data_IF_289780513926
#
_entry.id   IF_289780513926
#
_cell.length_a   1.000
_cell.length_b   1.000
_cell.length_c   1.000
_cell.angle_alpha   90.00
_cell.angle_beta   90.00
_cell.angle_gamma   90.00
#
_symmetry.space_group_name_H-M   'P 1'
#
loop_
_entity.id
_entity.type
_entity.pdbx_description
1 polymer ?
#
# COMPACT_ATOMS: atom_id res chain seq x y z
N UNK A 1 -3.65 3.30 38.93
CA UNK A 1 -3.00 4.02 38.33
C UNK A 1 -2.71 4.90 39.21
N UNK A 2 -2.08 5.62 38.89
CA UNK A 2 -1.52 6.91 39.14
C UNK A 2 -0.88 7.98 38.43
N UNK A 3 -1.62 9.18 38.00
CA UNK A 3 -0.72 10.23 37.52
C UNK A 3 0.79 11.11 37.97
N UNK A 4 1.59 10.80 37.63
CA UNK A 4 2.92 11.47 38.19
C UNK A 4 2.77 12.94 37.46
N UNK A 5 3.37 12.73 36.19
CA UNK A 5 2.89 14.10 35.40
C UNK A 5 2.61 14.43 33.94
N UNK A 6 1.66 15.53 33.83
CA UNK A 6 1.27 15.80 32.50
C UNK A 6 2.28 16.64 31.54
N UNK A 7 2.25 16.50 30.61
CA UNK A 7 3.22 17.17 29.48
C UNK A 7 2.16 17.36 28.18
N UNK A 8 1.60 18.32 27.76
CA UNK A 8 0.42 18.59 26.58
C UNK A 8 -0.46 17.78 26.38
N UNK A 9 -0.03 16.25 25.90
CA UNK A 9 -1.11 15.59 25.25
C UNK A 9 -0.45 14.29 25.71
N UNK A 10 0.41 14.18 25.90
CA UNK A 10 1.64 13.32 27.11
C UNK A 10 1.22 13.30 28.34
N UNK A 11 0.86 12.05 29.32
CA UNK A 11 -0.04 11.43 29.97
C UNK A 11 0.97 10.63 30.92
N UNK A 12 1.99 11.01 31.78
CA UNK A 12 3.11 9.81 32.72
C UNK A 12 2.00 9.07 33.63
N UNK A 13 2.20 8.12 33.50
CA UNK A 13 1.31 7.00 34.72
C UNK A 13 2.15 6.29 35.72
N UNK A 14 2.25 6.04 36.65
CA UNK A 14 2.80 5.28 37.35
C UNK A 14 1.61 4.27 37.47
N UNK A 15 2.22 3.17 37.60
CA UNK A 15 1.40 1.34 38.12
C UNK A 15 2.47 0.29 38.40
N UNK A 16 1.50 -0.32 39.18
CA UNK A 16 2.45 -1.82 39.69
C UNK A 16 2.28 -2.77 38.62
N UNK A 17 3.52 -3.49 38.21
CA UNK A 17 3.13 -4.38 37.02
C UNK A 17 2.99 -6.20 37.38
N UNK A 18 2.87 -5.68 38.78
CA UNK A 18 2.17 -7.35 39.67
C UNK A 18 0.87 -7.10 39.67
N UNK A 19 0.46 -5.85 39.76
CA UNK A 19 -1.05 -5.72 40.04
C UNK A 19 -1.94 -5.07 38.59
N UNK A 20 -1.19 -4.40 37.58
CA UNK A 20 -1.65 -3.99 36.53
C UNK A 20 -1.30 -4.75 35.42
N UNK A 21 -1.66 -5.38 34.48
CA UNK A 21 -1.03 -6.21 33.34
C UNK A 21 -1.25 -4.58 32.22
N UNK A 22 -0.39 -3.31 32.13
CA UNK A 22 0.01 -2.52 30.83
C UNK A 22 1.06 -2.74 29.99
N UNK A 23 0.24 -3.08 28.97
CA UNK A 23 0.96 -2.96 27.51
C UNK A 23 1.35 -1.94 26.73
N UNK A 24 1.86 -2.06 26.06
CA UNK A 24 2.24 -0.91 24.57
C UNK A 24 0.95 -1.00 23.84
N UNK A 25 0.39 -0.04 23.59
CA UNK A 25 -0.97 -0.23 22.59
C UNK A 25 -2.18 -0.33 23.44
N UNK A 26 -1.89 0.25 24.67
CA UNK A 26 -3.22 -0.26 25.69
C UNK A 26 -4.23 1.10 25.46
N UNK A 27 -5.37 1.36 25.83
CA UNK A 27 -6.38 2.13 26.04
C UNK A 27 -6.54 2.77 27.75
N UNK A 28 -6.15 4.14 27.93
CA UNK A 28 -6.64 4.27 29.22
C UNK A 28 -7.45 5.30 29.05
N UNK A 29 -8.38 4.99 30.08
CA UNK A 29 -9.23 6.14 30.26
C UNK A 29 -8.80 6.59 31.57
N UNK A 30 -8.78 8.32 32.00
CA UNK A 30 -8.42 9.34 32.84
C UNK A 30 -9.47 10.19 32.83
N UNK A 31 -10.43 10.03 33.74
CA UNK A 31 -11.91 10.82 33.80
C UNK A 31 -12.08 10.88 35.09
N UNK A 32 -12.87 11.98 35.38
CA UNK A 32 -13.52 12.66 36.83
C UNK A 32 -14.92 13.21 36.83
N UNK A 33 -15.77 12.31 37.77
CA UNK A 33 -17.07 12.32 37.82
C UNK A 33 -17.68 14.39 37.64
N UNK A 34 -18.14 14.35 36.66
CA UNK A 34 -18.95 15.69 35.77
C UNK A 34 -17.79 16.75 35.76
N UNK A 35 -16.52 15.84 35.10
CA UNK A 35 -15.32 16.84 34.39
C UNK A 35 -14.60 16.16 33.19
N UNK A 36 -14.45 16.63 32.29
CA UNK A 36 -14.25 15.90 30.54
C UNK A 36 -12.78 15.43 31.24
N UNK A 37 -12.90 13.90 30.96
CA UNK A 37 -12.06 13.41 30.83
C UNK A 37 -11.32 13.16 29.79
N UNK A 38 -10.31 12.01 29.16
CA UNK A 38 -9.21 12.03 28.03
C UNK A 38 -8.99 10.03 27.51
N UNK A 39 -9.35 10.22 26.42
CA UNK A 39 -8.99 8.46 26.24
C UNK A 39 -7.48 8.75 25.74
N UNK A 40 -6.59 8.06 26.51
CA UNK A 40 -5.22 8.12 25.74
C UNK A 40 -4.68 6.35 25.57
N UNK A 41 -3.28 6.44 24.19
CA UNK A 41 -3.10 5.25 24.56
C UNK A 41 -1.04 5.17 24.63
N UNK A 42 -0.91 3.57 25.65
CA UNK A 42 0.28 3.74 25.98
C UNK A 42 1.21 3.90 24.85
N UNK A 43 2.18 4.61 24.73
CA UNK A 43 3.10 4.37 23.64
C UNK A 43 4.10 3.82 23.90
N UNK A 44 4.91 3.86 25.31
CA UNK A 44 5.60 3.69 26.25
C UNK A 44 5.50 2.64 27.26
N UNK A 45 6.86 2.26 28.28
CA UNK A 45 6.89 1.58 29.20
C UNK A 45 8.27 1.73 29.98
N UNK A 46 8.67 2.09 30.57
CA UNK A 46 10.07 2.42 31.14
C UNK A 46 9.92 1.81 32.71
N UNK A 47 11.21 1.52 33.36
CA UNK A 47 11.26 1.06 34.84
C UNK A 47 11.44 2.30 35.58
N UNK A 48 10.77 1.96 36.37
CA UNK A 48 10.68 3.62 37.57
C UNK A 48 12.23 3.64 37.95
N UNK A 49 13.21 4.48 38.11
CA UNK A 49 14.43 4.69 38.26
C UNK A 49 14.58 4.68 40.05
N UNK A 50 13.47 5.07 40.58
CA UNK A 50 13.74 4.80 41.92
C UNK A 50 12.41 3.73 42.50
N UNK A 51 11.97 3.23 42.14
CA UNK A 51 11.51 1.98 42.53
C UNK A 51 11.15 1.10 42.07
N UNK A 52 11.68 -0.24 41.86
CA UNK A 52 12.27 -1.91 41.02
C UNK A 52 10.19 -2.97 41.21
N UNK A 53 9.64 -1.57 41.38
CA UNK A 53 8.47 -2.50 42.03
C UNK A 53 7.03 -1.71 40.94
N UNK A 54 8.00 -0.48 40.30
CA UNK A 54 6.44 0.29 39.72
C UNK A 54 7.10 0.57 38.14
N UNK A 55 6.67 0.46 37.38
CA UNK A 55 6.66 0.70 36.10
C UNK A 55 6.15 2.25 35.39
N UNK A 56 6.63 3.20 34.73
CA UNK A 56 6.34 4.65 34.35
C UNK A 56 5.78 3.79 32.80
N UNK A 57 4.44 4.33 32.25
CA UNK A 57 3.71 4.15 31.04
C UNK A 57 3.62 5.74 30.58
N UNK A 58 4.35 6.39 29.47
CA UNK A 58 3.47 7.70 28.86
C UNK A 58 2.35 7.04 27.76
N UNK A 59 1.13 8.06 28.01
CA UNK A 59 0.47 7.47 27.05
C UNK A 59 0.00 8.93 26.73
N UNK A 60 -0.49 9.04 25.26
CA UNK A 60 -0.64 9.85 24.08
C UNK A 60 -2.23 10.03 24.38
N UNK A 61 -2.71 11.23 24.57
CA UNK A 61 -3.69 11.76 24.61
C UNK A 61 -4.27 11.40 23.33
N UNK A 62 -5.60 10.88 22.90
CA UNK A 62 -5.96 10.61 21.43
C UNK A 62 -7.63 11.43 21.28
N UNK A 63 -8.33 11.52 22.31
CA UNK A 63 -10.04 12.11 22.28
C UNK A 63 -9.84 12.47 23.81
N UNK A 64 -10.87 13.52 24.12
CA UNK A 64 -11.74 14.01 24.59
C UNK A 64 -12.83 13.01 25.06
N UNK A 65 -12.79 12.44 26.52
CA UNK A 65 -14.16 12.16 27.00
C UNK A 65 -15.10 13.42 27.47
N UNK A 66 -16.28 13.67 27.23
CA UNK A 66 -17.14 14.57 27.52
C UNK A 66 -17.71 14.14 28.96
N UNK A 67 -18.60 14.80 29.70
CA UNK A 67 -19.08 14.84 30.95
C UNK A 67 -19.93 14.24 31.36
N UNK A 68 -20.53 13.28 29.62
CA UNK A 68 -21.72 12.83 29.74
C UNK A 68 -21.60 11.25 29.09
N UNK A 69 -19.96 11.02 29.27
CA UNK A 69 -19.73 9.88 28.51
C UNK A 69 -18.97 9.15 27.77
N UNK A 70 -18.97 10.38 26.33
CA UNK A 70 -19.16 10.45 25.12
C UNK A 70 -17.34 10.82 24.38
N UNK A 71 -17.68 10.62 23.20
CA UNK A 71 -16.04 10.62 22.98
C UNK A 71 -15.96 11.62 21.68
N UNK A 72 -15.31 12.19 21.95
CA UNK A 72 -14.80 13.00 20.67
C UNK A 72 -13.94 13.94 20.58
N UNK A 73 -13.20 14.49 19.25
CA UNK A 73 -12.11 15.03 18.85
C UNK A 73 -11.74 15.86 20.05
N UNK A 74 -9.89 15.60 20.67
CA UNK A 74 -9.23 15.95 21.20
C UNK A 74 -9.47 17.80 21.29
N UNK A 75 -10.03 18.58 22.58
CA UNK A 75 -9.98 19.83 22.19
C UNK A 75 -9.47 20.41 22.97
N UNK A 76 -8.19 20.09 23.19
CA UNK A 76 -6.81 20.13 23.99
C UNK A 76 -7.10 20.43 25.52
N UNK A 77 -8.18 19.63 26.07
CA UNK A 77 -8.36 19.54 27.60
C UNK A 77 -7.44 18.52 28.04
N UNK A 78 -6.74 18.72 29.47
CA UNK A 78 -5.62 18.51 30.20
C UNK A 78 -6.34 17.55 31.51
N UNK A 79 -6.39 16.62 31.54
CA UNK A 79 -6.75 16.08 32.90
C UNK A 79 -6.02 16.41 34.03
N UNK A 80 -6.12 16.21 35.14
CA UNK A 80 -6.19 16.70 36.54
C UNK A 80 -5.57 15.49 37.22
N UNK A 81 -4.28 15.97 37.90
CA UNK A 81 -3.46 14.78 38.73
C UNK A 81 -4.54 14.02 39.59
N UNK A 82 -5.66 14.42 40.03
CA UNK A 82 -6.41 14.03 40.65
C UNK A 82 -7.41 12.58 39.93
N UNK A 83 -7.44 12.83 38.48
CA UNK A 83 -8.37 12.00 38.08
C UNK A 83 -7.78 10.28 37.83
N UNK A 84 -9.03 9.66 37.91
CA UNK A 84 -8.91 8.15 38.13
C UNK A 84 -7.86 8.08 36.66
N UNK A 85 -6.78 6.58 36.36
CA UNK A 85 -6.85 5.92 35.65
C UNK A 85 -7.01 4.56 35.19
N UNK A 86 -7.79 4.57 34.38
CA UNK A 86 -8.21 2.27 34.56
C UNK A 86 -8.20 2.66 33.25
N UNK A 87 -7.25 0.86 33.25
CA UNK A 87 -7.03 0.32 31.83
C UNK A 87 -8.41 0.01 31.41
N UNK A 88 -8.73 0.31 29.75
CA UNK A 88 -9.94 -0.02 29.26
C UNK A 88 -10.37 -1.63 29.06
N UNK A 89 -11.05 -2.45 29.43
CA UNK A 89 -11.02 -3.67 28.88
C UNK A 89 -11.00 -4.10 27.34
N UNK A 90 -10.00 -4.80 26.87
CA UNK A 90 -9.61 -5.38 25.78
C UNK A 90 -11.36 -5.90 24.59
N UNK A 91 -12.54 -6.40 25.24
CA UNK A 91 -13.51 -6.32 25.22
C UNK A 91 -14.39 -4.87 24.59
N UNK A 92 -14.14 -3.91 25.00
CA UNK A 92 -14.87 -2.45 25.01
C UNK A 92 -14.11 -1.98 23.76
N UNK A 93 -12.46 -1.90 23.22
CA UNK A 93 -12.47 -1.34 22.33
C UNK A 93 -12.80 -1.29 21.16
N UNK A 94 -13.63 -2.86 20.44
CA UNK A 94 -14.48 -2.09 19.42
C UNK A 94 -15.35 -1.21 19.54
N UNK A 95 -15.93 -1.25 20.20
CA UNK A 95 -17.24 -0.16 20.90
C UNK A 95 -16.48 1.15 20.98
N UNK A 96 -15.44 1.30 21.12
CA UNK A 96 -14.83 2.91 20.85
C UNK A 96 -14.00 3.25 19.45
N UNK A 97 -13.96 2.23 18.46
CA UNK A 97 -13.29 2.64 17.43
C UNK A 97 -14.34 1.89 15.84
N UNK A 98 -14.04 2.62 14.74
CA UNK A 98 -15.11 2.03 13.98
C UNK A 98 -15.03 0.39 13.30
N UNK A 99 -14.67 -0.42 14.21
CA UNK A 99 -14.77 -1.73 14.01
C UNK A 99 -16.03 -2.63 14.52
N UNK A 100 -16.77 -1.94 15.24
CA UNK A 100 -18.42 -3.14 15.50
C UNK A 100 -19.26 -2.73 13.94
N UNK A 101 -19.01 -4.13 13.80
CA UNK A 101 -20.38 -4.46 12.67
C UNK A 101 -20.43 -3.40 11.36
N UNK A 102 -18.74 -3.32 10.70
CA UNK A 102 -18.90 -2.91 9.56
C UNK A 102 -19.15 -4.05 8.41
N UNK A 103 -19.79 -3.85 7.50
CA UNK A 103 -20.08 -4.81 6.95
C UNK A 103 -18.92 -4.41 5.47
N UNK A 104 -18.18 -3.43 5.41
CA UNK A 104 -17.64 -3.18 4.73
C UNK A 104 -16.29 -3.28 4.88
N UNK A 105 -15.83 -4.01 5.72
CA UNK A 105 -14.74 -4.24 6.54
C UNK A 105 -13.38 -5.04 5.43
N UNK A 106 -12.30 -4.59 4.86
CA UNK A 106 -11.01 -5.05 4.05
C UNK A 106 -10.04 -5.41 4.77
N UNK A 107 -9.98 -5.52 5.86
CA UNK A 107 -8.80 -6.43 6.89
C UNK A 107 -9.42 -6.58 8.82
N UNK A 108 -9.62 -7.38 8.60
CA UNK A 108 -9.95 -7.84 10.50
C UNK A 108 -8.84 -8.86 11.07
N UNK A 109 -8.40 -8.75 11.98
CA UNK A 109 -7.30 -9.15 13.15
C UNK A 109 -7.24 -8.85 14.26
N UNK A 110 -7.01 -9.55 14.75
CA UNK A 110 -6.88 -10.11 16.34
C UNK A 110 -5.85 -8.43 16.99
N UNK A 111 -6.30 -8.10 18.11
CA UNK A 111 -5.94 -7.00 18.93
C UNK A 111 -4.12 -7.55 19.36
N UNK A 112 -3.13 -6.85 19.37
CA UNK A 112 -1.81 -8.04 19.95
C UNK A 112 -2.18 -7.64 21.28
N UNK A 113 -1.44 -8.97 21.61
CA UNK A 113 -1.48 -9.15 23.15
C UNK A 113 -3.04 -9.81 23.79
N UNK A 114 -4.09 -9.34 23.06
CA UNK A 114 -5.36 -9.81 23.01
C UNK A 114 -5.70 -10.97 22.04
N UNK A 115 -5.61 -12.04 22.05
CA UNK A 115 -6.63 -12.95 21.58
C UNK A 115 -7.99 -12.73 21.65
N UNK A 116 -8.75 -13.18 20.74
CA UNK A 116 -10.00 -13.05 20.24
C UNK A 116 -10.48 -11.59 19.96
N UNK A 117 -9.93 -10.63 20.43
CA UNK A 117 -10.60 -9.66 20.09
C UNK A 117 -10.24 -8.97 18.68
N UNK A 118 -10.86 -9.07 17.53
CA UNK A 118 -10.99 -8.56 16.54
C UNK A 118 -11.49 -6.74 16.43
N UNK A 119 -10.30 -6.48 15.68
CA UNK A 119 -10.16 -4.82 15.25
C UNK A 119 -10.36 -4.82 13.55
N UNK A 120 -11.05 -4.53 12.82
CA UNK A 120 -10.64 -4.23 11.04
C UNK A 120 -10.66 -2.73 10.85
N UNK A 121 -10.85 -3.02 9.36
CA UNK A 121 -10.20 -1.30 8.46
C UNK A 121 -11.17 -1.55 7.57
N UNK A 122 -11.90 -0.48 7.57
CA UNK A 122 -13.29 -0.48 6.47
C UNK A 122 -12.67 -0.06 5.13
N UNK A 123 -13.55 -0.31 4.48
CA UNK A 123 -13.20 -0.11 2.42
C UNK A 123 -13.02 1.41 2.31
N UNK A 124 -13.71 2.34 3.60
CA UNK A 124 -13.58 3.77 2.97
C UNK A 124 -12.23 4.26 3.20
N UNK A 125 -11.69 3.72 4.22
CA UNK A 125 -10.08 4.07 4.80
C UNK A 125 -9.48 4.23 3.27
N UNK A 126 -9.72 3.40 2.51
CA UNK A 126 -8.52 3.43 1.30
C UNK A 126 -9.32 4.36 -0.05
N UNK A 127 -10.33 5.03 0.48
CA UNK A 127 -10.54 6.01 -0.88
C UNK A 127 -9.51 7.29 -0.86
N UNK A 128 -8.80 7.66 0.17
CA UNK A 128 -7.72 8.28 0.10
C UNK A 128 -6.64 7.30 0.22
N UNK A 129 -5.29 8.26 -0.23
CA UNK A 129 -4.27 8.02 -0.20
C UNK A 129 -3.30 6.48 0.38
N UNK A 130 -3.61 5.68 0.38
CA UNK A 130 -3.21 4.70 1.79
C UNK A 130 -1.56 4.49 1.80
N UNK A 131 -0.89 4.06 2.98
CA UNK A 131 0.61 4.19 2.43
C UNK A 131 0.65 2.65 3.49
N UNK A 132 1.27 1.42 2.75
CA UNK A 132 1.40 0.40 3.93
C UNK A 132 3.01 0.31 3.90
N UNK A 133 3.63 0.48 5.32
CA UNK A 133 5.29 0.15 5.35
C UNK A 133 5.38 -0.67 6.58
N UNK A 134 6.80 -1.09 6.17
CA UNK A 134 6.83 -2.31 7.18
C UNK A 134 8.56 -2.84 7.17
N UNK A 135 9.28 -3.23 7.75
CA UNK A 135 10.90 -3.04 7.91
C UNK A 135 10.78 -4.69 7.14
N UNK A 136 9.81 -5.76 7.67
CA UNK A 136 9.31 -7.20 7.53
C UNK A 136 8.37 -6.98 5.69
N UNK A 137 9.42 -7.25 5.08
CA UNK A 137 8.74 -7.82 3.59
C UNK A 137 7.43 -8.73 3.36
N UNK A 138 8.20 -9.57 3.90
CA UNK A 138 6.77 -11.22 4.03
C UNK A 138 5.48 -10.14 4.60
N UNK A 139 5.67 -9.99 5.79
CA UNK A 139 4.45 -9.29 6.96
C UNK A 139 3.68 -8.01 5.78
N UNK A 140 4.27 -7.21 5.29
CA UNK A 140 3.93 -5.92 4.54
C UNK A 140 3.46 -7.12 3.27
N UNK A 141 4.26 -7.69 2.51
CA UNK A 141 2.94 -8.18 1.44
C UNK A 141 1.92 -8.97 1.91
N UNK A 142 1.94 -9.87 3.06
CA UNK A 142 0.64 -10.43 3.53
C UNK A 142 -0.44 -9.25 3.95
N UNK A 143 -0.06 -8.05 4.59
CA UNK A 143 -1.06 -7.05 4.69
C UNK A 143 -1.94 -6.71 3.27
N UNK A 144 -0.44 -6.19 2.65
CA UNK A 144 -1.43 -5.85 1.07
C UNK A 144 -2.25 -7.34 0.54
N UNK A 145 -1.74 -8.03 0.31
CA UNK A 145 -2.59 -9.40 0.03
C UNK A 145 -4.18 -9.88 0.68
N UNK A 146 -3.87 -9.39 1.63
CA UNK A 146 -5.32 -9.43 2.91
C UNK A 146 -6.32 -8.42 2.54
N UNK A 147 -5.61 -6.87 1.80
CA UNK A 147 -6.39 -5.89 2.05
C UNK A 147 -6.83 -5.70 0.52
N UNK A 148 -5.95 -6.92 -0.83
CA UNK A 148 -6.73 -6.69 -1.72
C UNK A 148 -7.62 -7.66 -2.04
N UNK A 149 -7.62 -8.88 -0.79
CA UNK A 149 -8.80 -9.81 -1.02
C UNK A 149 -9.98 -8.98 -0.42
N UNK A 150 -9.78 -8.55 0.33
CA UNK A 150 -11.01 -8.05 1.42
C UNK A 150 -11.29 -7.12 0.44
N UNK A 151 -11.05 -5.92 -0.06
CA UNK A 151 -11.32 -4.86 -1.42
C UNK A 151 -11.99 -5.55 -2.37
N UNK A 152 -11.39 -7.12 -2.87
CA UNK A 152 -12.15 -7.53 -3.68
C UNK A 152 -13.61 -8.28 -3.46
N UNK A 153 -13.60 -8.58 -1.86
CA UNK A 153 -14.79 -9.42 -1.25
C UNK A 153 -15.68 -8.18 -1.11
N UNK A 154 -15.25 -6.87 -1.24
CA UNK A 154 -16.54 -5.96 -1.11
C UNK A 154 -16.53 -5.04 -2.56
N UNK A 155 -16.50 -6.05 -3.66
CA UNK A 155 -16.79 -5.25 -4.88
C UNK A 155 -16.14 -4.70 -5.55
N UNK A 156 -14.61 -4.60 -5.19
CA UNK A 156 -13.56 -3.50 -5.59
C UNK A 156 -12.58 -3.98 -6.49
N UNK A 157 -12.21 -3.25 -7.83
CA UNK A 157 -11.24 -3.98 -8.61
C UNK A 157 -10.14 -3.39 -7.93
N UNK A 158 -8.76 -4.43 -7.96
CA UNK A 158 -7.83 -4.06 -7.51
C UNK A 158 -6.84 -4.42 -8.43
N UNK A 159 -5.59 -3.61 -8.91
CA UNK A 159 -4.77 -3.71 -9.76
C UNK A 159 -3.58 -3.55 -8.88
N UNK A 160 -2.58 -4.90 -8.91
CA UNK A 160 -1.75 -4.98 -7.86
C UNK A 160 -0.60 -4.68 -9.46
N UNK A 161 0.71 -4.07 -8.97
CA UNK A 161 1.81 -4.04 -9.63
C UNK A 161 2.89 -4.52 -9.28
N UNK A 162 3.02 -5.77 -9.79
CA UNK A 162 4.08 -6.50 -9.12
C UNK A 162 5.69 -6.58 -9.78
N UNK A 163 6.71 -6.08 -9.09
CA UNK A 163 7.60 -5.97 -10.03
C UNK A 163 8.75 -6.62 -9.68
N UNK A 164 8.53 -7.49 -8.56
CA UNK A 164 9.12 -8.42 -7.80
C UNK A 164 9.15 -9.94 -8.33
N UNK A 165 7.35 -10.55 -8.34
CA UNK A 165 6.83 -11.55 -8.33
C UNK A 165 6.41 -12.11 -6.41
N UNK A 166 6.61 -10.75 -5.77
CA UNK A 166 5.98 -11.25 -4.92
C UNK A 166 4.77 -11.93 -4.51
N UNK A 167 3.92 -11.67 -5.48
CA UNK A 167 2.08 -11.97 -5.33
C UNK A 167 2.20 -13.50 -6.43
N UNK A 168 2.89 -13.45 -7.33
CA UNK A 168 2.18 -14.44 -8.03
C UNK A 168 2.05 -16.10 -7.81
N UNK A 169 1.59 -16.02 -6.62
CA UNK A 169 1.38 -17.01 -5.84
C UNK A 169 -0.54 -16.40 -5.62
N UNK A 170 -0.60 -15.61 -5.89
CA UNK A 170 -2.03 -15.32 -5.50
C UNK A 170 -3.10 -15.81 -6.53
N UNK A 171 -3.81 -17.14 -6.38
CA UNK A 171 -4.91 -17.89 -7.06
C UNK A 171 -5.94 -17.06 -7.54
N UNK A 172 -6.36 -15.93 -6.66
CA UNK A 172 -7.67 -14.80 -7.18
C UNK A 172 -7.39 -14.25 -8.27
N UNK A 173 -5.98 -13.43 -8.39
CA UNK A 173 -5.75 -13.02 -9.17
C UNK A 173 -5.47 -13.62 -11.02
N UNK A 174 -6.09 -12.25 -11.50
CA UNK A 174 -5.83 -12.62 -13.11
C UNK A 174 -4.57 -12.20 -13.07
N UNK A 175 -3.63 -12.90 -13.15
CA UNK A 175 -2.00 -12.52 -14.00
C UNK A 175 -2.25 -11.93 -15.54
N UNK A 176 -1.60 -10.87 -15.29
CA UNK A 176 -1.14 -9.95 -16.75
C UNK A 176 0.42 -9.66 -16.49
N UNK A 177 1.49 -10.34 -17.28
CA UNK A 177 3.07 -10.63 -17.22
C UNK A 177 3.69 -9.48 -18.46
N UNK A 178 3.74 -8.44 -18.05
CA UNK A 178 4.87 -7.67 -18.82
C UNK A 178 5.64 -8.10 -19.84
N UNK A 179 5.50 -7.35 -21.51
CA UNK A 179 6.53 -8.25 -22.29
C UNK A 179 5.41 -9.34 -23.06
N UNK A 180 4.56 -10.33 -22.42
CA UNK A 180 3.96 -11.21 -22.83
C UNK A 180 2.67 -11.28 -22.85
N UNK A 181 2.13 -10.58 -22.25
CA UNK A 181 0.38 -10.23 -22.23
C UNK A 181 0.43 -8.47 -22.17
N UNK A 182 1.03 -8.23 -21.45
CA UNK A 182 0.80 -6.39 -21.69
C UNK A 182 2.77 -6.15 -22.60
N UNK A 183 2.62 -5.55 -23.63
CA UNK A 183 3.61 -5.12 -24.27
C UNK A 183 3.60 -3.60 -23.88
N UNK A 184 5.01 -2.97 -23.69
CA UNK A 184 5.33 -1.73 -23.56
C UNK A 184 5.27 -0.95 -25.12
N UNK A 185 4.88 0.31 -25.41
CA UNK A 185 4.52 1.03 -26.63
C UNK A 185 6.06 1.12 -26.43
N UNK A 186 6.54 1.23 -28.34
CA UNK A 186 8.18 1.78 -28.26
C UNK A 186 8.24 3.15 -27.88
N UNK A 187 9.36 3.51 -27.44
CA UNK A 187 10.25 5.15 -27.59
C UNK A 187 11.30 4.71 -28.23
N UNK A 188 11.86 6.00 -28.48
CA UNK A 188 13.00 5.61 -29.52
C UNK A 188 14.03 4.46 -28.86
N UNK A 189 14.29 4.65 -27.79
CA UNK A 189 15.44 3.19 -27.18
C UNK A 189 14.78 1.93 -27.97
N UNK A 190 13.41 1.80 -27.80
CA UNK A 190 12.48 0.73 -27.81
C UNK A 190 12.69 0.73 -29.46
N UNK A 191 12.43 1.19 -30.06
CA UNK A 191 12.93 1.14 -31.72
C UNK A 191 14.39 1.12 -31.93
N UNK A 192 15.31 1.82 -31.16
CA UNK A 192 17.00 1.40 -31.78
C UNK A 192 17.07 -0.39 -31.43
N UNK A 193 16.53 -0.95 -29.79
CA UNK A 193 16.73 -2.10 -29.73
C UNK A 193 16.11 -2.82 -30.16
N UNK A 194 15.30 -3.07 -30.57
CA UNK A 194 13.79 -3.38 -32.00
C UNK A 194 14.81 -3.97 -32.93
N UNK A 195 15.46 -2.75 -33.55
CA UNK A 195 16.28 -2.82 -35.17
C UNK A 195 17.41 -3.60 -35.17
N UNK A 196 17.98 -2.96 -33.70
CA UNK A 196 19.51 -4.44 -33.42
C UNK A 196 19.22 -5.75 -33.29
N UNK A 197 17.98 -5.81 -32.91
CA UNK A 197 16.97 -7.61 -32.87
C UNK A 197 16.97 -8.04 -33.60
N UNK A 198 16.10 -6.69 -34.51
CA UNK A 198 15.55 -7.98 -35.79
C UNK A 198 16.45 -7.81 -36.78
N UNK A 199 17.36 -7.26 -36.81
CA UNK A 199 18.19 -7.03 -37.79
C UNK A 199 20.31 -7.73 -37.93
N UNK A 200 20.09 -8.63 -36.51
CA UNK A 200 21.54 -9.08 -36.37
C UNK A 200 22.19 -9.87 -37.70
N UNK A 201 21.08 -11.15 -37.98
CA UNK A 201 22.03 -11.73 -38.56
C UNK A 201 21.19 -11.43 -40.18
N UNK A 202 21.16 -10.23 -40.74
CA UNK A 202 20.44 -9.90 -41.58
C UNK A 202 22.21 -9.00 -43.28
N UNK A 203 21.40 -9.09 -44.30
CA UNK A 203 22.23 -8.68 -44.60
C UNK A 203 22.73 -7.16 -45.28
N UNK A 204 23.75 -6.63 -45.74
CA UNK A 204 23.76 -5.20 -45.27
C UNK A 204 23.13 -4.30 -46.53
N UNK A 205 22.90 -4.62 -47.42
CA UNK A 205 21.83 -4.35 -48.35
C UNK A 205 20.26 -4.44 -48.06
N UNK A 206 19.95 -5.34 -47.17
CA UNK A 206 18.51 -5.36 -46.84
C UNK A 206 18.22 -4.41 -45.36
N UNK A 207 19.83 -4.62 -44.60
CA UNK A 207 19.69 -3.43 -43.54
C UNK A 207 19.45 -1.92 -44.18
N UNK A 208 20.49 -1.49 -45.00
CA UNK A 208 19.84 -0.23 -45.27
C UNK A 208 18.32 -0.27 -45.99
N UNK A 209 17.92 -1.10 -46.91
CA UNK A 209 16.21 -0.51 -47.23
C UNK A 209 15.56 -0.70 -45.95
N UNK A 210 15.82 -1.41 -44.65
CA UNK A 210 14.49 -1.23 -43.34
C UNK A 210 15.56 -0.11 -42.67
N UNK A 211 16.75 0.25 -42.82
CA UNK A 211 17.16 1.79 -42.30
C UNK A 211 16.22 2.50 -42.18
N UNK A 212 15.86 3.53 -43.42
CA UNK A 212 15.07 4.38 -43.73
C UNK A 212 13.49 4.35 -43.19
N UNK A 213 13.19 2.73 -43.19
CA UNK A 213 11.57 2.85 -42.41
C UNK A 213 11.97 2.95 -40.88
N UNK A 214 12.59 2.47 -40.17
CA UNK A 214 13.12 2.98 -38.73
C UNK A 214 13.67 4.84 -39.10
N UNK A 215 14.28 5.12 -39.96
CA UNK A 215 14.37 6.87 -39.14
C UNK A 215 13.26 7.72 -39.91
N UNK A 216 12.23 7.23 -40.17
CA UNK A 216 11.13 7.55 -41.05
C UNK A 216 10.20 8.21 -39.66
N UNK A 217 10.53 6.96 -38.84
CA UNK A 217 9.40 6.10 -37.50
C UNK A 217 9.97 7.44 -36.28
N UNK A 218 11.28 6.78 -36.35
CA UNK A 218 12.16 8.02 -35.82
C UNK A 218 12.28 9.52 -35.46
N UNK A 219 11.97 10.07 -36.59
CA UNK A 219 11.82 11.07 -36.89
C UNK A 219 10.39 12.02 -36.61
N UNK A 220 9.39 10.90 -36.77
CA UNK A 220 8.15 11.19 -36.44
C UNK A 220 7.78 10.97 -34.73
N UNK A 221 8.55 10.18 -34.18
CA UNK A 221 8.60 10.05 -32.87
C UNK A 221 9.49 11.41 -32.16
N UNK A 222 10.29 11.73 -32.89
CA UNK A 222 10.84 13.40 -32.53
C UNK A 222 10.30 14.54 -32.73
N UNK A 223 9.31 13.96 -33.69
CA UNK A 223 8.06 15.57 -33.84
C UNK A 223 7.80 15.88 -32.56
N UNK A 224 7.21 15.00 -32.14
CA UNK A 224 6.74 15.35 -30.81
C UNK A 224 5.21 15.17 -31.25
N UNK A 225 4.31 14.99 -32.35
CA UNK A 225 3.08 13.80 -32.14
C UNK A 225 2.77 12.93 -32.04
N UNK A 226 3.69 12.09 -31.48
CA UNK A 226 3.26 10.98 -30.40
C UNK A 226 4.34 10.29 -29.91
N UNK A 227 4.32 10.80 -28.24
CA UNK A 227 5.45 10.18 -27.18
C UNK A 227 5.91 8.80 -27.32
N UNK A 228 5.16 7.47 -27.88
CA UNK A 228 4.96 6.38 -27.88
C UNK A 228 4.35 5.58 -29.07
N UNK A 229 4.96 4.64 -29.63
CA UNK A 229 4.64 3.92 -30.95
C UNK A 229 4.11 2.81 -30.20
N UNK A 230 2.28 2.74 -30.35
CA UNK A 230 1.92 1.16 -30.04
C UNK A 230 2.72 0.02 -30.88
N UNK A 231 3.28 -1.27 -30.13
CA UNK A 231 4.05 -2.11 -30.81
C UNK A 231 2.80 -2.98 -31.82
N UNK A 232 1.86 -3.43 -31.82
CA UNK A 232 1.06 -3.07 -32.97
C UNK A 232 0.50 -2.56 -33.93
N UNK A 233 0.72 -1.42 -33.88
CA UNK A 233 0.42 0.00 -34.74
C UNK A 233 1.51 -0.23 -35.93
N UNK A 234 2.59 -0.44 -34.97
CA UNK A 234 3.93 -0.36 -36.04
C UNK A 234 4.12 -1.88 -36.82
N UNK A 235 4.00 -2.84 -36.47
CA UNK A 235 3.78 -3.85 -36.88
C UNK A 235 2.42 -3.86 -37.97
N UNK A 236 1.46 -3.53 -38.34
CA UNK A 236 0.44 -3.04 -38.90
C UNK A 236 1.14 -2.40 -39.96
N UNK A 237 1.93 -0.91 -39.87
CA UNK A 237 2.20 -0.10 -40.71
C UNK A 237 3.46 -0.78 -41.63
N UNK A 238 4.53 -1.33 -40.91
CA UNK A 238 5.12 -2.30 -41.65
C UNK A 238 4.46 -3.39 -42.73
N UNK A 239 3.28 -3.75 -42.48
CA UNK A 239 2.88 -4.95 -43.19
C UNK A 239 2.04 -4.01 -44.42
N UNK A 240 1.53 -2.93 -44.60
CA UNK A 240 0.64 -2.17 -44.99
C UNK A 240 1.72 -1.56 -46.14
N UNK A 241 3.49 -1.10 -46.09
CA UNK A 241 4.03 -0.91 -46.79
C UNK A 241 4.64 -2.09 -47.34
N UNK A 242 4.74 -3.22 -46.70
CA UNK A 242 5.29 -4.32 -47.75
C UNK A 242 4.01 -4.99 -48.96
N UNK A 243 2.95 -4.69 -48.78
CA UNK A 243 1.69 -4.70 -49.49
C UNK A 243 1.95 -3.77 -50.34
N UNK A 244 1.95 -2.94 -50.37
CA UNK A 244 1.91 -1.64 -51.33
C UNK A 244 3.26 -1.41 -52.01
N UNK A 245 4.50 -2.18 -51.97
CA UNK A 245 6.00 -2.48 -52.33
C UNK A 245 6.49 -3.55 -52.92
N UNK A 246 6.04 -4.66 -52.15
CA UNK A 246 6.67 -6.15 -52.35
C UNK A 246 7.76 -6.12 -52.06
N UNK A 247 8.37 -5.20 -51.05
CA UNK A 247 10.16 -5.84 -50.99
C UNK A 247 9.97 -6.68 -50.02
N UNK A 248 11.05 -7.64 -50.31
CA UNK A 248 11.49 -8.85 -49.34
C UNK A 248 11.81 -8.36 -48.16
N UNK A 249 12.76 -7.35 -47.91
CA UNK A 249 13.54 -7.36 -46.65
C UNK A 249 12.29 -6.76 -45.64
N UNK A 250 11.42 -6.61 -46.11
CA UNK A 250 9.99 -6.05 -45.50
C UNK A 250 9.34 -7.55 -44.95
N UNK A 251 9.63 -8.64 -45.57
CA UNK A 251 8.57 -9.98 -45.50
C UNK A 251 9.79 -10.42 -44.14
N UNK A 252 10.60 -9.86 -44.56
CA UNK A 252 12.13 -10.43 -43.24
C UNK A 252 11.78 -9.66 -41.84
N UNK A 253 11.19 -8.19 -41.98
CA UNK A 253 11.27 -7.71 -40.49
C UNK A 253 9.56 -8.10 -40.08
N UNK A 254 8.89 -8.09 -41.10
CA UNK A 254 7.58 -8.49 -40.47
C UNK A 254 7.91 -10.23 -40.13
N UNK A 255 8.60 -11.00 -40.33
CA UNK A 255 8.43 -12.47 -39.75
C UNK A 255 9.21 -12.30 -38.19
N UNK A 256 10.59 -11.35 -38.31
CA UNK A 256 11.45 -10.95 -37.45
C UNK A 256 10.67 -10.41 -35.74
N UNK A 257 9.79 -9.56 -36.05
CA UNK A 257 8.73 -8.69 -35.57
C UNK A 257 7.20 -9.76 -34.82
N UNK A 258 7.47 -10.67 -35.94
CA UNK A 258 5.76 -12.23 -35.34
C UNK A 258 6.92 -12.62 -34.53
N UNK A 259 7.80 -12.87 -34.87
CA UNK A 259 8.74 -14.14 -34.18
C UNK A 259 8.95 -13.35 -32.16
N UNK A 260 9.27 -11.88 -31.96
CA UNK A 260 8.89 -11.07 -31.18
C UNK A 260 7.80 -10.98 -30.56
N UNK A 261 7.03 -10.63 -31.46
CA UNK A 261 5.56 -10.49 -30.97
C UNK A 261 4.92 -11.99 -30.45
N UNK A 262 5.65 -12.80 -30.93
CA UNK A 262 4.98 -14.26 -30.29
C UNK A 262 6.09 -14.58 -29.04
N UNK A 263 7.35 -14.59 -28.86
CA UNK A 263 8.04 -14.75 -27.56
C UNK A 263 8.05 -13.84 -26.37
N UNK A 264 7.00 -12.58 -26.34
CA UNK A 264 7.32 -11.55 -25.57
C UNK A 264 7.72 -10.50 -25.73
#
# INVERSE_FOLDING_TARGET
MLIEKIEQNLVKVSFSPNEEDVLIGDLLEISCDGKKGVLAQVISIVGAENNSNNNLASAKTLFTITEDGEVEEWQGNVPGKDFEVNKIPPEDIPGLTNTAESSDSILTKELSGYPDVLVNISAGTVNNLTIVAGDKEPVRNTVLEELADGLTKNNKSVLLVDFNGEFSGNENASVLQAGKDVKLPLDLSGLEMLYNKTLSDVSAEIKAGIENIFSEIEEYLDSGEAEFLPFKAFMNAVREENAANGMPELELLINSLAKLHKKG
#
